data_IF_117414439410
#
_entry.id   IF_117414439410
#
_cell.length_a   1.000
_cell.length_b   1.000
_cell.length_c   1.000
_cell.angle_alpha   90.00
_cell.angle_beta   90.00
_cell.angle_gamma   90.00
#
_symmetry.space_group_name_H-M   'P 1'
#
loop_
_entity.id
_entity.type
_entity.pdbx_description
1 polymer ?
#
# COMPACT_ATOMS: atom_id res chain seq x y z
N UNK A 1 -32.29 2.14 -21.05
CA UNK A 1 -31.81 2.04 -19.51
C UNK A 1 -32.53 3.16 -19.10
N UNK A 2 -33.83 3.10 -18.05
CA UNK A 2 -33.79 4.37 -17.09
C UNK A 2 -32.74 4.35 -16.46
N UNK A 3 -32.39 5.81 -16.55
CA UNK A 3 -31.31 6.75 -15.68
C UNK A 3 -31.36 6.63 -14.61
N UNK A 4 -29.98 5.59 -14.00
CA UNK A 4 -30.42 5.50 -12.50
C UNK A 4 -29.58 6.82 -11.80
N UNK A 5 -30.03 7.52 -11.01
CA UNK A 5 -30.14 8.51 -10.15
C UNK A 5 -29.18 8.43 -9.00
N UNK A 6 -28.03 8.35 -9.29
CA UNK A 6 -27.08 7.84 -8.34
C UNK A 6 -26.95 8.66 -7.03
N UNK A 7 -27.51 9.89 -6.76
CA UNK A 7 -27.60 11.27 -5.81
C UNK A 7 -28.52 10.67 -4.61
N UNK A 8 -29.35 10.32 -5.20
CA UNK A 8 -30.70 9.11 -4.37
C UNK A 8 -29.94 7.81 -3.58
N UNK A 9 -28.89 7.31 -4.19
CA UNK A 9 -28.35 6.12 -3.57
C UNK A 9 -27.22 6.37 -2.14
N UNK A 10 -26.28 7.80 -2.61
CA UNK A 10 -25.60 7.98 -1.81
C UNK A 10 -25.95 7.93 -0.04
N UNK A 11 -25.44 7.35 0.74
CA UNK A 11 -25.52 7.53 2.04
C UNK A 11 -24.29 7.83 2.56
N UNK A 12 -23.84 8.80 3.59
CA UNK A 12 -22.62 9.11 3.85
C UNK A 12 -21.75 9.71 2.81
N UNK A 13 -21.67 9.77 1.60
CA UNK A 13 -20.75 9.81 0.52
C UNK A 13 -20.07 8.29 0.09
N UNK A 14 -20.88 7.36 0.37
CA UNK A 14 -20.36 6.23 -0.52
C UNK A 14 -21.64 5.43 -0.76
N UNK A 15 -21.75 5.25 -2.53
CA UNK A 15 -23.00 4.81 -3.21
C UNK A 15 -22.42 3.03 -2.92
N UNK A 16 -23.36 2.79 -3.23
CA UNK A 16 -23.34 0.66 -3.34
C UNK A 16 -24.09 0.54 -4.07
N UNK A 17 -23.44 -0.35 -5.25
CA UNK A 17 -24.06 -0.67 -6.39
C UNK A 17 -23.54 -2.34 -6.44
N UNK A 18 -24.47 -3.31 -6.51
CA UNK A 18 -24.59 -4.79 -6.78
C UNK A 18 -24.10 -4.92 -8.32
N UNK A 19 -23.82 -5.39 -9.00
CA UNK A 19 -23.41 -5.93 -10.67
C UNK A 19 -23.07 -7.55 -10.71
N UNK A 20 -24.42 -7.89 -11.56
CA UNK A 20 -24.67 -9.30 -11.34
C UNK A 20 -24.01 -9.55 -12.75
N UNK A 21 -23.52 -9.21 -13.53
CA UNK A 21 -22.56 -9.66 -14.55
C UNK A 21 -21.02 -8.40 -14.75
N UNK A 22 -20.43 -9.39 -15.45
CA UNK A 22 -19.24 -8.57 -15.91
C UNK A 22 -19.71 -7.48 -17.26
N UNK A 23 -20.58 -7.67 -17.68
CA UNK A 23 -21.59 -6.55 -18.93
C UNK A 23 -22.05 -5.83 -18.37
N UNK A 24 -22.47 -5.70 -16.85
CA UNK A 24 -22.83 -4.79 -16.55
C UNK A 24 -21.84 -3.77 -15.55
N UNK A 25 -20.63 -4.52 -15.44
CA UNK A 25 -19.58 -3.92 -14.89
C UNK A 25 -19.06 -3.13 -15.85
N UNK A 26 -19.17 -3.13 -17.24
CA UNK A 26 -18.31 -2.98 -18.34
C UNK A 26 -19.15 -1.40 -18.67
N UNK A 27 -20.48 -1.73 -18.66
CA UNK A 27 -21.43 -0.26 -18.48
C UNK A 27 -21.47 0.76 -17.67
N UNK A 28 -21.20 0.09 -16.33
CA UNK A 28 -21.00 1.16 -14.79
C UNK A 28 -19.85 2.00 -15.19
N UNK A 29 -18.77 1.28 -15.34
CA UNK A 29 -17.38 1.86 -15.31
C UNK A 29 -17.44 2.96 -16.80
N UNK A 30 -17.70 2.61 -17.59
CA UNK A 30 -18.06 3.61 -18.88
C UNK A 30 -18.86 4.87 -18.74
N UNK A 31 -19.74 4.41 -17.75
CA UNK A 31 -20.89 5.64 -17.29
C UNK A 31 -20.12 7.17 -17.06
N UNK A 32 -20.36 8.37 -18.02
CA UNK A 32 -19.88 9.28 -17.42
C UNK A 32 -20.29 10.28 -16.71
N UNK A 33 -21.16 9.88 -15.76
CA UNK A 33 -21.59 10.78 -14.81
C UNK A 33 -21.47 10.30 -13.52
N UNK A 34 -20.57 8.93 -13.29
CA UNK A 34 -19.62 8.26 -12.61
C UNK A 34 -18.52 8.36 -12.84
N UNK A 35 -17.78 8.26 -13.65
CA UNK A 35 -16.58 8.07 -14.40
C UNK A 35 -15.63 9.70 -14.67
N UNK A 36 -16.10 10.88 -13.55
CA UNK A 36 -14.94 11.90 -13.28
C UNK A 36 -13.93 11.48 -13.79
N UNK A 37 -13.17 12.55 -14.61
CA UNK A 37 -11.46 12.49 -14.92
C UNK A 37 -10.98 12.16 -13.66
N UNK A 38 -11.13 12.15 -12.44
CA UNK A 38 -10.52 12.43 -11.05
C UNK A 38 -10.91 10.62 -10.27
N UNK A 39 -11.39 10.10 -10.82
CA UNK A 39 -12.29 9.00 -10.07
C UNK A 39 -11.18 7.64 -10.19
N UNK A 40 -10.39 7.38 -9.33
CA UNK A 40 -9.19 6.35 -9.79
C UNK A 40 -10.16 5.07 -8.86
N UNK A 41 -10.04 4.24 -9.53
CA UNK A 41 -10.55 2.67 -9.75
C UNK A 41 -9.29 1.78 -8.79
N UNK A 42 -9.54 1.51 -7.14
CA UNK A 42 -8.64 1.05 -6.86
C UNK A 42 -8.52 -0.70 -6.68
N UNK A 43 -9.14 -1.42 -7.15
CA UNK A 43 -8.96 -2.96 -7.35
C UNK A 43 -9.43 -3.40 -6.13
N UNK A 44 -9.77 -3.06 -5.10
CA UNK A 44 -9.81 -3.84 -4.07
C UNK A 44 -10.96 -4.53 -3.63
N UNK A 45 -11.42 -5.78 -3.00
CA UNK A 45 -13.12 -5.91 -2.94
C UNK A 45 -13.06 -6.03 -1.88
N UNK A 46 -12.76 -5.26 -0.92
CA UNK A 46 -12.91 -5.17 0.39
C UNK A 46 -13.07 -3.54 1.36
N UNK A 47 -13.67 -2.84 1.88
CA UNK A 47 -13.60 -1.74 2.22
C UNK A 47 -13.22 -1.31 3.58
N UNK A 48 -13.21 -2.79 4.15
CA UNK A 48 -12.19 -3.17 5.43
C UNK A 48 -10.98 -3.02 5.76
N UNK A 49 -10.46 -3.21 4.63
CA UNK A 49 -8.98 -3.20 4.19
C UNK A 49 -8.66 -1.57 4.47
N UNK A 50 -8.08 -1.48 5.63
CA UNK A 50 -7.45 -0.64 5.97
C UNK A 50 -6.23 0.07 4.73
N UNK A 51 -5.73 0.54 4.33
CA UNK A 51 -4.59 1.33 3.41
C UNK A 51 -3.42 1.50 4.32
N UNK A 52 -2.96 0.34 4.37
CA UNK A 52 -1.57 0.23 5.60
C UNK A 52 -0.94 -0.70 4.67
N UNK A 53 0.80 0.33 4.49
CA UNK A 53 1.69 -0.62 3.69
C UNK A 53 1.94 -1.97 4.11
N UNK A 54 2.49 -3.32 3.56
CA UNK A 54 2.79 -4.46 3.74
C UNK A 54 3.93 -4.37 4.97
N UNK A 55 4.66 -3.02 5.13
CA UNK A 55 5.93 -2.96 6.47
C UNK A 55 5.19 -2.70 7.19
N UNK A 56 4.23 -1.75 7.49
CA UNK A 56 3.53 -0.94 8.64
C UNK A 56 2.82 -2.29 9.16
N UNK A 57 2.13 -3.04 8.53
CA UNK A 57 1.73 -4.42 9.26
C UNK A 57 2.41 -5.03 10.34
N UNK A 58 3.83 -4.98 8.97
CA UNK A 58 4.51 -6.21 9.63
C UNK A 58 5.56 -5.31 11.43
N UNK A 59 5.59 -4.25 10.76
CA UNK A 59 6.03 -3.17 12.28
C UNK A 59 4.80 -3.46 13.50
N UNK A 60 3.59 -3.30 13.27
CA UNK A 60 2.95 -3.72 14.01
C UNK A 60 2.86 -5.23 14.77
N UNK A 61 2.78 -5.92 13.88
CA UNK A 61 2.78 -7.13 14.32
C UNK A 61 4.19 -7.70 15.18
N UNK A 62 5.10 -6.99 14.60
CA UNK A 62 6.28 -7.15 14.97
C UNK A 62 7.10 -5.81 15.63
N UNK A 63 6.18 -5.42 16.50
CA UNK A 63 6.76 -3.86 16.94
C UNK A 63 7.82 -3.57 18.38
N UNK A 64 8.13 -5.25 18.78
CA UNK A 64 9.03 -4.90 19.83
C UNK A 64 10.53 -5.24 19.15
N UNK A 65 11.44 -4.29 20.00
CA UNK A 65 12.97 -4.61 19.99
C UNK A 65 13.49 -4.85 20.92
N UNK A 66 14.52 -6.05 21.61
CA UNK A 66 14.63 -6.95 22.82
C UNK A 66 16.24 -5.38 23.23
N UNK A 67 16.05 -5.30 24.62
CA UNK A 67 17.42 -4.87 24.79
C UNK A 67 18.76 -5.27 25.24
N UNK A 68 19.28 -4.99 23.85
CA UNK A 68 20.76 -6.19 24.22
C UNK A 68 21.79 -5.89 25.10
N UNK A 69 21.63 -4.60 25.84
CA UNK A 69 22.33 -4.13 26.40
C UNK A 69 22.36 -4.87 27.85
N UNK A 70 21.47 -5.49 28.23
CA UNK A 70 20.25 -6.47 29.47
C UNK A 70 19.86 -5.35 30.50
N UNK A 71 19.88 -3.91 30.10
CA UNK A 71 19.12 -3.06 30.91
C UNK A 71 17.46 -2.98 30.85
N UNK A 72 16.74 -2.04 31.57
CA UNK A 72 15.87 -1.49 32.28
C UNK A 72 15.26 -0.47 30.97
N UNK A 73 14.21 -0.84 30.08
CA UNK A 73 13.18 -2.28 30.20
C UNK A 73 14.09 -3.15 29.42
N UNK A 74 13.68 -4.31 29.50
CA UNK A 74 13.90 -5.43 28.76
C UNK A 74 13.77 -5.38 27.08
N UNK A 75 12.50 -4.69 26.59
CA UNK A 75 12.31 -4.70 25.59
C UNK A 75 12.29 -2.75 25.00
N UNK A 76 11.92 -2.52 23.53
CA UNK A 76 11.70 -1.17 23.51
C UNK A 76 10.15 -1.33 22.42
N UNK A 77 9.07 -0.94 22.61
CA UNK A 77 8.09 -0.26 21.54
C UNK A 77 8.49 0.44 20.30
N UNK A 78 9.63 -0.39 19.54
CA UNK A 78 9.83 0.08 18.25
C UNK A 78 10.15 -1.31 17.53
N UNK A 79 10.36 -1.07 15.93
CA UNK A 79 10.66 -2.60 15.17
C UNK A 79 11.77 -3.13 15.25
N UNK A 80 12.63 -4.18 15.33
CA UNK A 80 13.18 -5.04 15.46
C UNK A 80 14.50 -4.49 14.72
N UNK A 81 14.12 -4.06 13.41
CA UNK A 81 15.29 -3.36 12.56
C UNK A 81 14.43 -1.86 12.05
N UNK A 82 15.17 -0.38 12.01
CA UNK A 82 14.47 0.41 11.61
C UNK A 82 14.65 0.64 10.39
N UNK A 83 13.69 1.12 9.58
CA UNK A 83 13.37 1.04 8.12
C UNK A 83 14.75 2.13 7.37
N UNK A 84 15.27 2.84 7.86
CA UNK A 84 16.55 3.52 7.03
C UNK A 84 17.72 2.09 7.10
N UNK A 85 17.45 1.29 8.47
CA UNK A 85 19.04 0.07 8.33
C UNK A 85 18.15 -0.98 7.40
N UNK A 86 17.14 -1.04 7.15
CA UNK A 86 16.82 -1.82 5.96
C UNK A 86 16.78 -1.62 4.75
N UNK A 87 16.70 -0.71 4.34
CA UNK A 87 17.17 -0.07 3.18
C UNK A 87 18.29 -0.22 2.60
N UNK A 88 19.71 0.48 3.81
CA UNK A 88 20.73 0.43 3.49
C UNK A 88 21.14 -1.04 3.47
N UNK A 89 20.92 -1.89 4.26
CA UNK A 89 21.47 -3.31 4.09
C UNK A 89 20.40 -3.76 2.30
N UNK A 90 19.45 -2.96 2.17
CA UNK A 90 19.22 -3.77 0.65
C UNK A 90 20.09 -3.12 -0.51
N UNK A 91 20.47 -1.55 -0.21
CA UNK A 91 21.51 -1.06 -1.33
C UNK A 91 22.79 -1.72 -0.94
N UNK A 92 23.44 -2.22 0.19
CA UNK A 92 24.90 -2.97 0.46
C UNK A 92 24.24 -3.90 -0.37
N UNK A 93 23.09 -5.26 -0.25
CA UNK A 93 22.93 -6.42 -0.78
C UNK A 93 22.89 -5.98 -2.49
N UNK A 94 22.51 -5.12 -3.04
CA UNK A 94 22.44 -5.29 -4.56
C UNK A 94 23.59 -4.52 -5.19
N UNK A 95 24.79 -4.21 -4.06
CA UNK A 95 25.90 -3.72 -4.96
C UNK A 95 26.63 -4.56 -5.45
N UNK A 96 27.29 -4.01 -6.91
CA UNK A 96 27.93 -4.79 -8.33
C UNK A 96 26.63 -5.93 -9.08
N UNK A 97 25.53 -5.83 -8.22
CA UNK A 97 23.97 -6.80 -9.14
C UNK A 97 23.00 -5.81 -9.86
N UNK A 98 23.47 -4.86 -9.81
CA UNK A 98 22.36 -3.81 -10.52
C UNK A 98 22.99 -2.79 -11.71
N UNK A 99 22.66 -3.33 -12.83
CA UNK A 99 23.68 -2.64 -14.18
C UNK A 99 23.29 -1.28 -13.83
N UNK A 100 21.85 -0.39 -13.45
CA UNK A 100 22.10 1.01 -13.25
C UNK A 100 21.13 1.01 -11.94
N UNK A 101 21.43 1.00 -10.46
CA UNK A 101 21.04 1.24 -9.61
C UNK A 101 20.06 3.08 -9.54
N UNK A 102 19.64 3.12 -8.93
CA UNK A 102 18.71 4.07 -8.35
C UNK A 102 19.89 5.28 -7.53
N UNK A 103 19.73 6.38 -7.77
CA UNK A 103 20.71 7.71 -7.07
C UNK A 103 20.25 7.54 -6.04
N UNK A 104 21.30 7.87 -5.50
CA UNK A 104 21.01 7.96 -3.60
C UNK A 104 20.10 9.19 -3.10
N UNK A 105 20.04 9.77 -4.26
CA UNK A 105 18.91 10.67 -3.11
C UNK A 105 17.64 10.35 -4.08
N UNK A 106 17.53 9.31 -4.60
CA UNK A 106 15.68 8.90 -5.19
C UNK A 106 15.33 7.93 -4.15
N UNK A 107 14.84 7.27 -3.03
CA UNK A 107 14.45 6.55 -1.94
C UNK A 107 13.19 6.40 -2.04
N UNK A 108 12.24 6.90 -3.01
CA UNK A 108 11.30 6.25 -3.65
C UNK A 108 11.67 5.35 -4.52
N UNK A 109 12.77 5.34 -5.17
CA UNK A 109 13.04 4.55 -6.33
C UNK A 109 13.79 3.11 -5.91
N UNK A 110 14.43 3.38 -4.60
CA UNK A 110 14.88 2.43 -3.71
C UNK A 110 14.42 1.36 -3.39
N UNK A 111 12.79 2.15 -3.12
CA UNK A 111 11.68 1.13 -2.31
C UNK A 111 11.24 0.71 -3.13
N UNK A 112 11.00 1.32 -3.99
CA UNK A 112 10.42 0.10 -5.96
C UNK A 112 11.11 -0.49 -5.75
N UNK A 113 12.33 -0.52 -5.99
CA UNK A 113 13.20 -1.91 -6.63
C UNK A 113 13.42 -2.60 -5.41
N UNK A 114 13.34 -2.64 -4.19
CA UNK A 114 13.25 -3.47 -3.22
C UNK A 114 11.60 -3.81 -3.12
N UNK A 115 10.94 -3.40 -3.07
CA UNK A 115 9.08 -3.87 -3.82
C UNK A 115 9.49 -5.12 -4.58
N UNK A 116 10.42 -4.83 -5.61
CA UNK A 116 9.73 -5.47 -7.42
C UNK A 116 10.73 -6.79 -6.58
N UNK A 117 11.81 -6.60 -5.64
CA UNK A 117 12.09 -8.08 -4.90
C UNK A 117 12.04 -8.82 -4.49
N UNK A 118 10.81 -8.28 -3.66
CA UNK A 118 9.71 -8.97 -2.91
C UNK A 118 10.26 -8.69 -1.39
N UNK A 119 10.79 -7.29 -1.08
CA UNK A 119 11.16 -6.52 0.50
C UNK A 119 9.50 -5.92 0.70
N UNK A 120 9.19 -5.71 1.75
CA UNK A 120 8.06 -5.55 2.32
C UNK A 120 8.60 -3.75 2.50
N UNK A 121 7.59 -3.00 2.05
CA UNK A 121 7.69 -1.80 1.75
C UNK A 121 6.66 -0.50 2.55
N UNK A 122 7.53 0.24 2.38
CA UNK A 122 6.21 1.90 3.13
C UNK A 122 5.18 2.48 2.23
N UNK A 123 5.28 1.48 1.26
CA UNK A 123 4.52 2.25 -0.41
C UNK A 123 3.26 1.13 -0.30
#
# INVERSE_FOLDING_TARGET
MDKIDYEKNITNGILEHQLDSWEEFGEFVADSELCMPTCIFRGQANSEWLVESTLDRMEKRFHKTPNLSGGTPPEFDCPRVPREVQLERFKEMTRGKLTNPPKDAEEDEWWALAQHHGMATPM
#
